data_IF_506755077227
#
_entry.id   IF_506755077227
#
_cell.length_a   1.000
_cell.length_b   1.000
_cell.length_c   1.000
_cell.angle_alpha   90.00
_cell.angle_beta   90.00
_cell.angle_gamma   90.00
#
_symmetry.space_group_name_H-M   'P 1'
#
loop_
_entity.id
_entity.type
_entity.pdbx_description
1 polymer ?
#
# COMPACT_ATOMS: atom_id res chain seq x y z
N UNK A 1 -40.78 18.15 -40.42
CA UNK A 1 -40.55 18.61 -39.16
C UNK A 1 -39.62 17.79 -38.13
N UNK A 2 -38.48 17.95 -37.83
CA UNK A 2 -37.70 17.38 -37.24
C UNK A 2 -37.88 17.85 -35.85
N UNK A 3 -37.86 17.14 -34.73
CA UNK A 3 -37.71 17.37 -33.08
C UNK A 3 -36.41 17.61 -32.61
N UNK A 4 -36.06 18.91 -32.56
CA UNK A 4 -34.55 18.75 -31.73
C UNK A 4 -35.02 18.09 -30.39
N UNK A 5 -34.08 16.98 -29.99
CA UNK A 5 -33.96 16.37 -28.81
C UNK A 5 -33.12 17.58 -27.91
N UNK A 6 -33.47 17.44 -26.70
CA UNK A 6 -32.84 19.06 -26.25
C UNK A 6 -31.71 18.27 -25.54
N UNK A 7 -30.64 18.37 -25.63
CA UNK A 7 -29.31 17.77 -25.10
C UNK A 7 -29.23 17.72 -23.60
N UNK A 8 -29.54 16.91 -23.06
CA UNK A 8 -29.32 16.75 -21.57
C UNK A 8 -27.88 16.95 -21.22
N UNK A 9 -27.90 18.30 -20.28
CA UNK A 9 -26.55 18.68 -19.74
C UNK A 9 -26.14 17.44 -18.74
N UNK A 10 -24.57 17.31 -18.80
CA UNK A 10 -24.63 16.41 -18.47
C UNK A 10 -24.10 16.90 -16.64
N UNK A 11 -24.65 16.63 -15.95
CA UNK A 11 -23.92 17.23 -14.33
C UNK A 11 -22.92 16.35 -14.23
N UNK A 12 -21.40 16.99 -13.82
CA UNK A 12 -20.32 16.04 -13.59
C UNK A 12 -20.74 15.43 -12.36
N UNK A 13 -20.36 14.35 -12.14
CA UNK A 13 -20.32 13.50 -10.91
C UNK A 13 -19.85 14.23 -9.62
N UNK A 14 -20.37 14.40 -8.18
CA UNK A 14 -20.25 14.99 -7.35
C UNK A 14 -18.16 14.24 -7.48
N UNK A 15 -17.38 15.27 -6.23
CA UNK A 15 -16.25 14.94 -6.25
C UNK A 15 -16.01 13.76 -5.20
N UNK A 16 -14.76 13.27 -5.54
CA UNK A 16 -14.54 12.09 -4.68
C UNK A 16 -15.21 11.67 -2.83
N UNK A 17 -14.38 12.64 -2.73
CA UNK A 17 -14.30 13.22 -1.20
C UNK A 17 -15.92 13.39 -0.42
N UNK A 18 -16.86 13.98 -1.90
CA UNK A 18 -18.04 14.02 -1.21
C UNK A 18 -18.76 12.69 -1.63
N UNK A 19 -18.50 11.93 -2.00
CA UNK A 19 -18.82 10.38 -2.13
C UNK A 19 -18.51 9.65 -0.97
N UNK A 20 -17.48 9.35 -0.89
CA UNK A 20 -16.52 8.74 0.06
C UNK A 20 -16.45 9.06 1.55
N UNK A 21 -16.52 10.24 2.31
CA UNK A 21 -16.75 10.74 3.41
C UNK A 21 -18.01 10.36 4.03
N UNK A 22 -19.64 10.52 3.81
CA UNK A 22 -20.14 9.71 4.33
C UNK A 22 -20.67 8.50 4.57
N UNK A 23 -19.09 7.33 3.83
CA UNK A 23 -19.01 5.89 4.24
C UNK A 23 -18.26 5.07 4.91
N UNK A 24 -18.56 5.17 6.29
CA UNK A 24 -17.74 4.55 6.84
C UNK A 24 -16.70 3.58 6.37
N UNK A 25 -17.07 2.33 5.92
CA UNK A 25 -16.30 1.46 5.53
C UNK A 25 -15.05 1.85 4.38
N UNK A 26 -15.64 3.29 3.46
CA UNK A 26 -14.75 3.80 2.60
C UNK A 26 -13.78 4.58 2.91
N UNK A 27 -13.99 5.11 4.39
CA UNK A 27 -13.11 6.17 5.04
C UNK A 27 -12.29 5.09 5.37
N UNK A 28 -12.39 4.18 6.13
CA UNK A 28 -12.06 3.02 7.11
C UNK A 28 -10.71 2.37 6.05
N UNK A 29 -11.44 1.78 4.51
CA UNK A 29 -10.13 1.77 3.85
C UNK A 29 -9.40 2.68 3.00
N UNK A 30 -9.52 3.91 3.34
CA UNK A 30 -8.70 4.61 2.71
C UNK A 30 -7.32 5.50 3.75
N UNK A 31 -8.30 5.21 5.15
CA UNK A 31 -7.57 5.43 6.32
C UNK A 31 -6.29 4.20 6.12
N UNK A 32 -6.30 2.86 6.32
CA UNK A 32 -5.74 1.42 5.97
C UNK A 32 -4.91 1.86 4.77
N UNK A 33 -5.00 2.05 3.83
CA UNK A 33 -4.72 1.97 2.45
C UNK A 33 -3.54 3.45 2.54
N UNK A 34 -4.07 4.13 3.59
CA UNK A 34 -3.09 5.08 3.60
C UNK A 34 -1.98 4.81 4.70
N UNK A 35 -2.03 4.27 5.66
CA UNK A 35 -1.25 3.81 6.72
C UNK A 35 -0.16 2.76 5.79
N UNK A 36 -0.55 2.11 5.01
CA UNK A 36 0.37 1.04 4.23
C UNK A 36 1.19 1.65 3.39
N UNK A 37 0.50 2.92 2.57
CA UNK A 37 1.56 3.46 1.66
C UNK A 37 2.66 4.43 2.51
N UNK A 38 2.32 5.22 3.66
CA UNK A 38 3.08 5.70 4.67
C UNK A 38 4.61 4.64 5.47
N UNK A 39 3.86 3.35 5.47
CA UNK A 39 4.93 2.51 6.16
C UNK A 39 5.75 1.84 5.07
N UNK A 40 5.33 1.91 3.70
CA UNK A 40 6.32 1.38 2.75
C UNK A 40 7.14 2.80 2.51
N UNK A 41 6.86 3.89 2.21
CA UNK A 41 7.39 5.24 1.77
C UNK A 41 8.57 5.61 3.27
N UNK A 42 8.36 5.20 4.28
CA UNK A 42 9.42 5.56 5.29
C UNK A 42 9.86 4.19 5.63
N UNK A 43 9.85 3.05 5.24
CA UNK A 43 10.75 1.58 5.32
C UNK A 43 11.86 2.00 3.97
N UNK A 44 11.72 2.41 2.41
CA UNK A 44 12.33 2.31 1.39
C UNK A 44 13.85 2.87 1.64
N UNK A 45 14.22 3.60 2.65
CA UNK A 45 15.83 3.65 2.48
C UNK A 45 16.50 2.16 3.07
N UNK A 46 15.30 1.44 4.07
CA UNK A 46 16.10 0.43 5.02
C UNK A 46 15.93 -0.81 4.78
N UNK A 47 14.66 -0.62 3.69
CA UNK A 47 14.29 -2.15 3.14
C UNK A 47 15.33 -1.93 1.93
N UNK A 48 15.72 -1.13 0.97
CA UNK A 48 16.88 -1.36 -0.32
C UNK A 48 18.39 -1.45 0.26
N UNK A 49 19.02 -1.39 2.10
CA UNK A 49 19.87 -1.65 2.48
C UNK A 49 19.80 -3.15 2.76
N UNK A 50 18.61 -3.83 3.11
CA UNK A 50 18.01 -5.20 4.10
C UNK A 50 17.82 -6.27 3.54
N UNK A 51 17.24 -5.73 2.51
CA UNK A 51 16.41 -6.50 1.28
C UNK A 51 17.13 -8.20 1.06
N UNK A 52 18.30 -8.01 0.80
CA UNK A 52 19.20 -9.03 0.79
C UNK A 52 20.14 -9.84 1.52
N UNK A 53 19.92 -8.60 2.50
CA UNK A 53 20.53 -9.55 3.73
C UNK A 53 20.26 -10.31 4.83
N UNK A 54 21.24 -11.70 4.38
CA UNK A 54 20.93 -13.03 5.15
C UNK A 54 21.59 -13.00 6.42
N UNK A 55 21.12 -13.74 7.42
CA UNK A 55 21.89 -13.89 9.26
C UNK A 55 21.03 -15.53 9.37
N UNK A 56 22.12 -16.26 9.06
CA UNK A 56 21.45 -17.88 9.08
C UNK A 56 21.36 -18.13 10.30
N UNK A 57 22.39 -17.40 11.52
CA UNK A 57 21.73 -17.91 12.91
C UNK A 57 20.61 -17.58 13.03
N UNK A 58 19.83 -16.76 12.92
CA UNK A 58 18.21 -16.09 12.89
C UNK A 58 17.16 -16.78 11.78
N UNK A 59 17.90 -17.97 11.40
CA UNK A 59 16.84 -18.73 10.61
C UNK A 59 15.29 -19.58 11.56
N UNK A 60 14.12 -19.16 10.94
CA UNK A 60 13.26 -19.50 10.87
C UNK A 60 12.43 -18.73 12.69
N UNK A 61 13.41 -17.66 12.74
CA UNK A 61 12.93 -16.63 14.12
C UNK A 61 11.76 -16.51 14.37
N UNK A 62 10.85 -16.36 15.68
CA UNK A 62 9.56 -16.02 16.10
C UNK A 62 10.22 -14.27 15.48
N UNK A 63 8.43 -14.44 15.47
CA UNK A 63 8.33 -12.34 15.71
C UNK A 63 9.07 -11.83 16.98
N UNK A 64 9.74 -10.64 16.62
CA UNK A 64 10.72 -9.86 17.60
C UNK A 64 10.38 -8.86 17.73
N UNK A 65 10.34 -7.86 19.15
CA UNK A 65 10.47 -6.41 19.08
C UNK A 65 11.03 -5.81 18.99
N UNK A 66 12.39 -6.42 19.63
CA UNK A 66 13.72 -5.79 19.22
C UNK A 66 14.36 -4.80 18.63
N UNK A 67 13.96 -5.40 17.21
CA UNK A 67 13.87 -4.71 16.42
C UNK A 67 12.79 -4.68 14.74
N UNK A 68 12.28 -3.19 14.69
CA UNK A 68 11.23 -3.09 14.47
C UNK A 68 11.13 -4.30 12.84
N UNK A 69 12.64 -4.16 12.21
CA UNK A 69 12.87 -5.29 10.56
C UNK A 69 12.62 -6.41 10.96
N UNK A 70 12.54 -7.36 11.98
CA UNK A 70 12.13 -8.15 12.53
C UNK A 70 10.60 -8.76 13.38
N UNK A 71 9.82 -7.38 13.37
CA UNK A 71 8.78 -8.07 13.87
C UNK A 71 7.47 -8.97 13.42
N UNK A 72 8.14 -9.28 12.14
CA UNK A 72 7.39 -10.49 11.68
C UNK A 72 8.16 -12.12 11.81
N UNK A 73 8.98 -11.76 12.32
CA UNK A 73 10.42 -12.71 12.33
C UNK A 73 11.20 -12.90 10.85
N UNK A 74 11.61 -14.39 10.93
CA UNK A 74 12.40 -14.02 9.70
C UNK A 74 12.39 -15.52 8.53
N UNK A 75 12.77 -15.64 7.39
CA UNK A 75 12.60 -17.01 7.12
C UNK A 75 13.71 -17.93 7.00
N UNK A 76 13.32 -19.13 5.87
CA UNK A 76 14.48 -20.45 6.20
C UNK A 76 15.45 -19.64 5.46
N UNK A 77 16.33 -18.77 5.55
CA UNK A 77 17.42 -17.94 5.09
C UNK A 77 17.74 -16.92 6.05
N UNK A 78 17.21 -16.82 7.55
CA UNK A 78 17.24 -15.82 8.14
C UNK A 78 17.17 -14.59 7.41
N UNK A 79 16.10 -13.95 6.50
CA UNK A 79 15.95 -12.67 5.92
C UNK A 79 14.69 -11.97 6.59
N UNK A 80 14.21 -10.71 7.17
CA UNK A 80 13.03 -10.81 7.38
C UNK A 80 12.17 -10.40 6.63
N UNK A 81 11.11 -11.34 7.33
CA UNK A 81 10.06 -11.13 6.42
C UNK A 81 9.10 -9.61 6.53
N UNK A 82 9.14 -8.90 7.28
CA UNK A 82 8.71 -7.86 7.54
C UNK A 82 8.95 -6.67 6.08
N UNK A 83 10.36 -7.08 6.20
CA UNK A 83 10.97 -5.80 5.24
C UNK A 83 11.13 -6.09 3.81
N UNK A 84 10.70 -7.88 3.48
CA UNK A 84 10.60 -8.26 2.38
C UNK A 84 8.92 -7.57 2.16
N UNK A 85 7.83 -8.05 3.07
CA UNK A 85 6.35 -7.82 2.43
C UNK A 85 6.35 -5.91 2.18
N UNK A 86 7.51 -5.44 3.23
CA UNK A 86 6.97 -3.74 2.51
C UNK A 86 7.61 -3.29 1.35
N UNK A 87 8.63 -4.27 0.93
CA UNK A 87 9.44 -3.83 -0.35
C UNK A 87 8.58 -4.25 -1.46
N UNK A 88 7.66 -5.49 -1.17
CA UNK A 88 6.77 -5.63 -2.05
C UNK A 88 5.26 -4.79 -2.37
N UNK A 89 5.63 -4.32 -1.33
CA UNK A 89 4.21 -2.98 -0.97
C UNK A 89 4.30 -2.16 -1.71
N UNK A 90 5.63 -1.63 -1.54
CA UNK A 90 6.11 -0.29 -1.98
C UNK A 90 6.10 -0.92 -4.13
N UNK A 91 6.46 -1.97 -4.47
CA UNK A 91 5.88 -2.19 -5.60
C UNK A 91 5.11 -2.43 -6.39
N UNK A 92 3.80 -2.86 -5.89
CA UNK A 92 2.81 -3.09 -5.30
C UNK A 92 2.12 -1.14 -5.65
N UNK A 93 1.82 -0.94 -4.83
CA UNK A 93 1.61 0.75 -4.84
C UNK A 93 2.44 1.23 -6.25
N UNK A 94 3.52 1.22 -6.62
CA UNK A 94 4.20 1.64 -7.69
C UNK A 94 3.40 1.57 -9.01
N UNK A 95 3.09 0.03 -8.83
CA UNK A 95 2.44 -0.35 -10.10
C UNK A 95 1.14 0.32 -9.87
N UNK A 96 0.14 -0.25 -9.18
CA UNK A 96 -1.43 0.39 -8.73
C UNK A 96 -1.18 2.24 -9.19
N UNK A 97 -0.13 2.87 -8.92
CA UNK A 97 -0.71 4.34 -9.42
C UNK A 97 -0.36 4.55 -10.97
N UNK A 98 0.76 3.21 -11.57
CA UNK A 98 0.73 3.90 -12.96
C UNK A 98 -0.28 2.97 -13.76
N UNK A 99 -0.98 1.93 -12.85
CA UNK A 99 -2.17 1.53 -13.87
C UNK A 99 -3.33 2.33 -13.49
N UNK A 100 -3.39 3.07 -12.71
CA UNK A 100 -4.76 4.40 -12.18
C UNK A 100 -4.68 5.80 -13.10
N UNK A 101 -3.28 6.01 -13.84
CA UNK A 101 -3.08 6.80 -15.11
C UNK A 101 -2.14 7.70 -14.23
N UNK A 102 -1.52 7.63 -13.26
CA UNK A 102 -0.33 8.75 -13.54
C UNK A 102 0.58 7.93 -15.00
#
# INVERSE_FOLDING_TARGET
>A
MSAVVPSSAVVPPPGLWRRLAPHRAGMAGLVLLTVIAVSCFTALPVTARLYDHQDLTRTYAPPSLEHWTFWCGTDALGRSLLVRTLYGGCTSIALGLLAAGL
#
